data_IF_231434223130
#
_entry.id   IF_231434223130
#
_cell.length_a   1.000
_cell.length_b   1.000
_cell.length_c   1.000
_cell.angle_alpha   90.00
_cell.angle_beta   90.00
_cell.angle_gamma   90.00
#
_symmetry.space_group_name_H-M   'P 1'
#
loop_
_entity.id
_entity.type
_entity.pdbx_description
1 polymer ?
#
# COMPACT_ATOMS: atom_id res chain seq x y z
N UNK A 1 14.44 15.89 28.21
CA UNK A 1 14.81 14.95 26.56
C UNK A 1 14.33 15.70 25.63
N UNK A 2 15.10 16.42 24.74
CA UNK A 2 14.12 17.03 23.35
C UNK A 2 13.21 16.09 22.73
N UNK A 3 12.22 16.69 22.76
CA UNK A 3 11.20 15.91 21.74
C UNK A 3 11.26 16.83 20.23
N UNK A 4 11.37 15.78 19.61
CA UNK A 4 11.88 16.11 18.33
C UNK A 4 10.03 15.64 17.39
N UNK A 5 9.17 16.71 16.94
CA UNK A 5 8.26 16.16 16.39
C UNK A 5 8.76 16.42 14.84
N UNK A 6 8.55 14.82 14.37
CA UNK A 6 8.83 14.93 13.16
C UNK A 6 7.83 15.44 11.93
N UNK A 7 6.14 15.11 12.87
CA UNK A 7 5.29 15.48 11.72
C UNK A 7 4.43 17.02 12.77
N UNK A 8 4.08 17.84 12.24
CA UNK A 8 2.97 18.53 12.76
C UNK A 8 1.29 17.67 12.70
N UNK A 9 0.28 18.44 13.40
CA UNK A 9 -1.09 17.89 13.28
C UNK A 9 -1.41 18.21 12.06
N UNK A 10 -1.07 18.24 10.80
CA UNK A 10 -1.83 18.50 10.02
C UNK A 10 -1.38 17.40 8.67
N UNK A 11 0.04 17.15 9.22
CA UNK A 11 1.06 16.09 8.38
C UNK A 11 0.87 15.22 9.11
N UNK A 12 0.40 15.03 10.06
CA UNK A 12 -0.42 13.31 10.76
C UNK A 12 -1.59 13.23 10.09
N UNK A 13 -2.65 14.20 9.80
CA UNK A 13 -3.79 14.15 9.46
C UNK A 13 -3.87 13.64 7.73
N UNK A 14 -2.93 14.06 6.94
CA UNK A 14 -2.45 13.84 5.66
C UNK A 14 -1.41 12.50 5.88
N UNK A 15 -0.79 11.91 6.65
CA UNK A 15 -0.55 10.55 6.76
C UNK A 15 -1.10 9.89 6.66
N UNK A 16 -2.31 9.81 7.49
CA UNK A 16 -3.11 8.51 7.95
C UNK A 16 -3.80 7.97 6.69
N UNK A 17 -4.67 9.09 5.66
CA UNK A 17 -5.60 8.18 4.62
C UNK A 17 -4.32 7.84 3.25
N UNK A 18 -5.22 6.33 2.58
CA UNK A 18 -4.40 5.98 1.49
C UNK A 18 -4.04 7.13 0.60
N UNK A 19 -3.10 6.42 -0.20
CA UNK A 19 -2.58 7.70 -0.74
C UNK A 19 -2.99 7.79 -2.29
N UNK A 20 -3.88 8.72 -3.10
CA UNK A 20 -3.97 8.17 -4.53
C UNK A 20 -2.53 8.16 -5.22
N UNK A 21 -3.01 7.05 -6.26
CA UNK A 21 -1.96 7.18 -6.94
C UNK A 21 -2.42 7.24 -8.75
N UNK A 22 -1.43 8.01 -8.95
CA UNK A 22 -1.76 8.09 -10.41
C UNK A 22 -0.99 6.63 -11.04
N UNK A 23 -1.12 6.57 -12.56
CA UNK A 23 -0.42 5.69 -13.52
C UNK A 23 0.96 5.39 -13.03
N UNK A 24 1.45 6.48 -13.30
CA UNK A 24 3.45 5.65 -12.85
C UNK A 24 3.21 5.36 -11.42
N UNK A 25 2.41 5.62 -10.13
CA UNK A 25 2.86 5.05 -8.74
C UNK A 25 2.16 4.13 -8.90
N UNK A 26 1.23 3.32 -9.96
CA UNK A 26 0.58 2.05 -9.70
C UNK A 26 1.72 0.74 -10.62
N UNK A 27 2.10 1.42 -11.19
CA UNK A 27 3.21 0.76 -12.18
C UNK A 27 4.75 0.71 -11.18
N UNK A 28 5.11 1.55 -10.53
CA UNK A 28 5.85 1.20 -9.66
C UNK A 28 6.14 0.57 -8.20
N UNK A 29 4.73 1.00 -7.37
CA UNK A 29 4.84 0.75 -6.46
C UNK A 29 3.68 -1.10 -6.07
N UNK A 30 2.95 -1.09 -6.93
CA UNK A 30 2.36 -2.53 -7.42
C UNK A 30 3.07 -3.64 -8.38
N UNK A 31 4.28 -3.07 -8.76
CA UNK A 31 5.13 -4.16 -8.82
C UNK A 31 6.00 -4.77 -7.57
N UNK A 32 5.69 -6.12 -7.68
CA UNK A 32 6.66 -7.06 -6.45
C UNK A 32 7.51 -7.42 -7.14
N UNK A 33 8.42 -7.36 -5.88
CA UNK A 33 9.30 -8.43 -6.25
C UNK A 33 9.68 -9.72 -5.87
N UNK A 34 10.42 -10.51 -6.69
CA UNK A 34 9.98 -12.12 -6.84
C UNK A 34 9.89 -12.72 -6.16
N UNK A 35 10.39 -12.68 -4.63
CA UNK A 35 10.02 -13.32 -3.67
C UNK A 35 9.02 -13.35 -2.93
N UNK A 36 7.66 -12.08 -3.26
CA UNK A 36 6.49 -11.80 -2.95
C UNK A 36 5.83 -12.12 -4.24
N UNK A 37 6.35 -12.37 -5.04
CA UNK A 37 5.27 -13.70 -6.02
C UNK A 37 5.53 -15.03 -6.36
N UNK A 38 6.25 -15.06 -5.43
CA UNK A 38 6.21 -16.65 -5.51
C UNK A 38 5.14 -17.07 -4.22
N UNK A 39 4.84 -15.78 -3.52
CA UNK A 39 4.07 -15.96 -2.33
C UNK A 39 2.84 -15.85 -2.50
N UNK A 40 2.80 -15.66 -4.07
CA UNK A 40 1.03 -15.24 -4.32
C UNK A 40 0.71 -16.61 -5.31
N UNK A 41 1.37 -17.32 -5.37
CA UNK A 41 1.64 -18.49 -6.03
C UNK A 41 -0.08 -19.40 -5.51
N UNK A 42 0.70 -19.49 -4.38
CA UNK A 42 -0.13 -20.13 -3.04
C UNK A 42 -1.23 -19.81 -2.87
N UNK A 43 -2.73 -18.62 -3.09
CA UNK A 43 -3.24 -17.99 -2.90
C UNK A 43 -3.99 -18.28 -4.35
N UNK A 44 -5.30 -19.39 -3.88
CA UNK A 44 -5.80 -20.01 -4.35
C UNK A 44 -7.24 -19.43 -5.40
N UNK A 45 -7.71 -18.08 -5.16
CA UNK A 45 -8.52 -16.96 -5.26
C UNK A 45 -7.64 -15.96 -6.14
N UNK A 46 -8.53 -15.39 -7.50
CA UNK A 46 -8.03 -14.40 -7.96
C UNK A 46 -8.13 -12.74 -7.34
N UNK A 47 -8.82 -12.77 -6.19
CA UNK A 47 -9.18 -11.76 -5.16
C UNK A 47 -8.11 -11.63 -4.20
N UNK A 48 -8.13 -12.54 -3.74
CA UNK A 48 -7.12 -12.58 -2.68
C UNK A 48 -5.64 -12.17 -3.20
N UNK A 49 -5.15 -12.65 -5.09
CA UNK A 49 -3.99 -12.33 -5.58
C UNK A 49 -3.95 -10.77 -5.44
N UNK A 50 -5.45 -10.26 -5.60
CA UNK A 50 -5.56 -8.66 -5.97
C UNK A 50 -4.77 -8.14 -4.82
N UNK A 51 -5.74 -8.41 -3.24
CA UNK A 51 -5.66 -7.55 -2.07
C UNK A 51 -4.39 -8.07 -1.51
N UNK A 52 -3.41 -8.99 -2.06
CA UNK A 52 -2.61 -9.34 -1.73
C UNK A 52 -1.14 -7.88 -2.30
N UNK A 53 -1.70 -8.07 -3.57
CA UNK A 53 -1.01 -7.14 -4.76
C UNK A 53 -0.59 -5.73 -3.58
N UNK A 54 -1.87 -5.43 -3.85
CA UNK A 54 -2.99 -3.59 -3.10
C UNK A 54 -1.89 -3.46 -2.04
N UNK A 55 -2.39 -4.40 -0.85
CA UNK A 55 -1.48 -4.68 0.67
C UNK A 55 -0.34 -4.01 0.86
N UNK A 56 0.82 -5.04 0.03
CA UNK A 56 2.23 -5.04 -0.44
C UNK A 56 2.81 -3.71 -1.15
N UNK A 57 1.68 -3.07 -2.16
CA UNK A 57 1.55 -1.88 -3.12
C UNK A 57 2.07 -0.72 -1.91
N UNK A 58 0.82 -0.75 -1.10
CA UNK A 58 0.31 0.73 0.12
C UNK A 58 1.70 0.07 0.75
N UNK A 59 2.11 -1.16 1.38
CA UNK A 59 3.26 -0.69 2.09
C UNK A 59 4.65 -0.58 1.33
N UNK A 60 4.70 -0.72 0.08
CA UNK A 60 5.61 -0.01 -0.12
C UNK A 60 6.13 1.49 -0.35
N UNK A 61 4.37 1.95 -0.69
CA UNK A 61 4.80 3.29 -1.03
C UNK A 61 4.62 4.13 1.05
N UNK A 62 3.84 3.97 1.74
CA UNK A 62 3.58 4.05 2.93
C UNK A 62 4.22 3.69 4.17
N UNK A 63 4.96 2.39 3.75
CA UNK A 63 5.49 2.12 5.26
C UNK A 63 3.99 1.12 6.34
N UNK A 64 3.36 1.67 5.67
CA UNK A 64 2.12 1.17 6.81
C UNK A 64 0.87 0.03 5.99
N UNK A 65 0.75 -1.19 6.62
CA UNK A 65 -0.53 -1.59 6.19
C UNK A 65 -2.04 -0.94 6.40
N UNK A 66 -2.69 -1.10 5.52
CA UNK A 66 -4.29 -0.84 5.58
C UNK A 66 -5.39 -2.06 5.68
N UNK A 67 -6.09 -1.68 6.49
CA UNK A 67 -7.10 -2.82 6.78
C UNK A 67 -8.15 -2.56 5.18
N UNK A 68 -9.45 -2.60 5.47
CA UNK A 68 -10.26 -2.45 3.85
C UNK A 68 -10.06 -1.84 3.46
N UNK A 69 -9.48 -0.28 3.57
CA UNK A 69 -9.56 0.97 3.51
C UNK A 69 -8.93 1.16 1.53
N UNK A 70 -8.65 0.17 0.60
CA UNK A 70 -8.06 0.41 -0.22
C UNK A 70 -9.01 0.96 -1.28
N UNK A 71 -8.53 1.97 -1.85
CA UNK A 71 -9.70 2.18 -3.18
C UNK A 71 -10.31 1.61 -4.11
N UNK A 72 -11.39 1.57 -4.26
CA UNK A 72 -11.94 0.96 -5.87
C UNK A 72 -11.30 0.54 -6.79
N UNK A 73 -11.09 1.57 -7.26
CA UNK A 73 -10.19 2.05 -9.01
C UNK A 73 -8.66 0.95 -8.61
N UNK A 74 -8.22 0.48 -7.18
CA UNK A 74 -6.62 -0.23 -7.13
C UNK A 74 -6.61 -1.84 -6.94
N UNK A 75 -8.51 -1.69 -7.09
CA UNK A 75 -8.70 -3.38 -6.43
C UNK A 75 -9.67 -4.06 -7.98
N UNK A 76 -10.23 -3.34 -8.68
CA UNK A 76 -10.76 -3.32 -10.28
C UNK A 76 -9.81 -3.00 -11.28
#
# INVERSE_FOLDING_TARGET
MARIRIFNTLEEEAFDPPLVFNSADRKRFFSLPPILKDSMVNLHTPTKKVCFLVAAGYFKARRKFFDWQFRPGDIE
#
